data_IF_632995309787
#
_entry.id   IF_632995309787
#
_cell.length_a   1.000
_cell.length_b   1.000
_cell.length_c   1.000
_cell.angle_alpha   90.00
_cell.angle_beta   90.00
_cell.angle_gamma   90.00
#
_symmetry.space_group_name_H-M   'P 1'
#
loop_
_entity.id
_entity.type
_entity.pdbx_description
1 polymer ?
#
# COMPACT_ATOMS: atom_id res chain seq x y z
N UNK A 1 -13.76 -42.38 67.58
CA UNK A 1 -12.54 -41.72 67.73
C UNK A 1 -12.81 -40.30 66.62
N UNK A 2 -13.49 -39.23 67.22
CA UNK A 2 -13.91 -38.08 66.73
C UNK A 2 -12.55 -36.81 66.85
N UNK A 3 -12.33 -36.90 65.65
CA UNK A 3 -10.96 -35.97 65.67
C UNK A 3 -11.54 -34.53 65.64
N UNK A 4 -11.36 -33.76 66.90
CA UNK A 4 -11.56 -32.75 66.84
C UNK A 4 -10.73 -31.81 66.54
N UNK A 5 -10.57 -31.19 64.92
CA UNK A 5 -9.38 -30.74 64.42
C UNK A 5 -9.65 -28.81 64.94
N UNK A 6 -8.85 -28.43 65.60
CA UNK A 6 -8.78 -27.00 66.14
C UNK A 6 -9.14 -26.23 65.39
N UNK A 7 -9.91 -25.19 65.62
CA UNK A 7 -10.69 -24.78 65.14
C UNK A 7 -9.77 -23.26 64.28
N UNK A 8 -8.62 -22.86 65.10
CA UNK A 8 -7.51 -21.98 64.39
C UNK A 8 -6.95 -22.43 63.69
N UNK A 9 -6.82 -23.75 62.92
CA UNK A 9 -5.87 -23.85 61.94
C UNK A 9 -7.16 -23.97 60.77
N UNK A 10 -9.01 -23.71 60.80
CA UNK A 10 -9.82 -23.48 60.17
C UNK A 10 -9.66 -22.00 59.66
N UNK A 11 -9.66 -21.40 60.18
CA UNK A 11 -8.96 -19.57 60.03
C UNK A 11 -7.83 -19.47 59.47
N UNK A 12 -7.06 -20.13 59.97
CA UNK A 12 -5.47 -19.81 58.92
C UNK A 12 -6.07 -20.01 57.26
N UNK A 13 -6.93 -21.61 57.64
CA UNK A 13 -6.54 -21.91 56.04
C UNK A 13 -7.63 -20.52 55.30
N UNK A 14 -8.91 -20.82 56.29
CA UNK A 14 -9.74 -19.72 55.51
C UNK A 14 -9.17 -18.43 55.00
N UNK A 15 -8.55 -17.59 56.05
CA UNK A 15 -7.89 -16.44 55.87
C UNK A 15 -6.64 -16.43 54.60
N UNK A 16 -5.88 -17.91 53.99
CA UNK A 16 -5.30 -17.76 52.97
C UNK A 16 -5.91 -18.27 51.85
N UNK A 17 -7.07 -18.81 51.79
CA UNK A 17 -7.52 -18.91 50.76
C UNK A 17 -8.19 -18.02 49.86
N UNK A 18 -8.73 -17.60 51.12
CA UNK A 18 -9.59 -15.88 50.04
C UNK A 18 -8.56 -14.93 49.65
N UNK A 19 -7.41 -14.82 50.76
CA UNK A 19 -6.10 -13.97 50.08
C UNK A 19 -5.54 -14.39 48.66
N UNK A 20 -5.51 -15.47 48.52
CA UNK A 20 -5.34 -16.23 47.42
C UNK A 20 -6.13 -16.17 46.02
N UNK A 21 -7.81 -16.09 46.55
CA UNK A 21 -8.65 -15.60 45.24
C UNK A 21 -8.75 -14.48 45.40
N UNK A 22 -8.45 -13.43 46.60
CA UNK A 22 -8.30 -12.13 46.14
C UNK A 22 -7.13 -11.63 44.87
N UNK A 23 -5.70 -12.37 45.61
CA UNK A 23 -4.90 -12.09 44.67
C UNK A 23 -5.25 -12.32 43.24
N UNK A 24 -5.44 -13.61 42.94
CA UNK A 24 -6.05 -14.14 41.46
C UNK A 24 -7.09 -12.83 40.57
N UNK A 25 -8.00 -12.08 41.56
CA UNK A 25 -9.26 -11.38 41.06
C UNK A 25 -8.06 -9.94 40.59
N UNK A 26 -7.22 -10.03 41.07
CA UNK A 26 -6.46 -8.63 40.72
C UNK A 26 -5.34 -8.64 39.25
N UNK A 27 -4.83 -10.18 39.01
CA UNK A 27 -4.39 -10.47 37.74
C UNK A 27 -5.20 -10.94 36.54
N UNK A 28 -6.82 -10.89 37.01
CA UNK A 28 -7.79 -11.13 36.11
C UNK A 28 -8.16 -9.62 35.43
N UNK A 29 -7.43 -8.62 36.14
CA UNK A 29 -8.49 -7.08 35.29
C UNK A 29 -6.99 -6.22 34.64
N UNK A 30 -6.02 -7.41 33.58
CA UNK A 30 -4.87 -6.79 32.82
C UNK A 30 -5.16 -7.19 31.50
N UNK A 31 -6.35 -7.92 31.12
CA UNK A 31 -6.53 -8.45 29.73
C UNK A 31 -7.06 -6.76 29.52
N UNK A 32 -6.26 -5.86 28.79
CA UNK A 32 -6.91 -4.69 28.13
C UNK A 32 -7.78 -5.02 27.04
N UNK A 33 -9.03 -4.82 26.94
CA UNK A 33 -9.77 -5.18 25.96
C UNK A 33 -9.03 -4.32 24.84
N UNK A 34 -8.36 -5.19 24.08
CA UNK A 34 -8.38 -4.89 22.49
C UNK A 34 -9.74 -4.58 21.82
N UNK A 35 -10.33 -3.71 21.91
CA UNK A 35 -10.97 -3.34 21.00
C UNK A 35 -10.52 -3.30 19.47
N UNK A 36 -10.89 -4.69 19.04
CA UNK A 36 -11.19 -4.74 17.32
C UNK A 36 -11.92 -3.81 16.79
N UNK A 37 -11.26 -2.67 16.38
CA UNK A 37 -11.43 -1.77 15.61
C UNK A 37 -11.48 -2.60 14.33
N UNK A 38 -12.53 -2.47 13.22
CA UNK A 38 -12.85 -2.85 12.04
C UNK A 38 -11.99 -1.94 10.97
N UNK A 39 -11.88 -2.63 9.49
CA UNK A 39 -10.54 -1.70 9.08
C UNK A 39 -10.54 -0.60 8.86
N UNK A 40 -12.32 -0.64 8.28
CA UNK A 40 -12.55 0.67 7.92
C UNK A 40 -12.90 1.69 8.93
N UNK A 41 -13.15 0.98 10.46
CA UNK A 41 -13.37 2.26 11.06
C UNK A 41 -12.09 2.93 11.73
N UNK A 42 -10.88 1.87 11.35
CA UNK A 42 -9.25 2.36 11.60
C UNK A 42 -8.83 3.54 10.87
N UNK A 43 -9.57 3.57 9.40
CA UNK A 43 -8.89 4.29 8.15
C UNK A 43 -9.67 5.95 8.58
N UNK A 44 -11.13 5.22 8.41
CA UNK A 44 -12.28 6.34 8.60
C UNK A 44 -11.81 7.40 10.14
N UNK A 45 -11.27 6.64 11.40
CA UNK A 45 -11.31 7.19 12.71
C UNK A 45 -10.16 7.64 12.93
N UNK A 46 -9.34 7.68 11.87
CA UNK A 46 -7.79 7.47 12.40
C UNK A 46 -6.92 9.16 13.19
N UNK A 47 -7.49 10.08 12.90
CA UNK A 47 -7.55 11.18 13.87
C UNK A 47 -7.59 10.72 15.54
N UNK A 48 -9.10 10.61 15.53
CA UNK A 48 -9.27 10.78 17.19
C UNK A 48 -8.52 9.20 17.78
N UNK A 49 -8.26 8.30 16.71
CA UNK A 49 -7.82 6.66 17.58
C UNK A 49 -6.18 7.64 17.64
N UNK A 50 -5.38 8.19 16.89
CA UNK A 50 -3.91 8.52 16.49
C UNK A 50 -4.04 9.29 18.30
N UNK A 51 -4.84 10.52 18.07
CA UNK A 51 -4.72 11.51 19.41
C UNK A 51 -4.92 10.76 20.37
N UNK A 52 -5.93 9.73 20.97
CA UNK A 52 -5.98 8.88 22.22
C UNK A 52 -5.10 8.04 22.57
N UNK A 53 -4.26 7.63 21.40
CA UNK A 53 -2.33 6.87 21.50
C UNK A 53 -1.55 7.35 20.41
N UNK A 54 -1.18 8.10 20.78
CA UNK A 54 -0.14 9.29 20.51
C UNK A 54 1.24 7.84 20.05
N UNK A 55 1.36 6.98 20.84
CA UNK A 55 2.81 6.50 21.00
C UNK A 55 2.61 4.88 20.29
N UNK A 56 1.35 4.67 20.09
CA UNK A 56 1.24 3.41 19.45
C UNK A 56 1.29 3.16 18.28
N UNK A 57 2.77 2.47 17.97
CA UNK A 57 3.43 2.79 17.08
C UNK A 57 2.65 1.27 15.78
N UNK A 58 1.69 0.37 16.85
CA UNK A 58 1.34 -1.04 16.05
C UNK A 58 -0.30 -0.64 15.88
N UNK A 59 -0.60 0.21 16.44
CA UNK A 59 -2.34 1.17 16.43
C UNK A 59 -1.90 2.51 14.65
N UNK A 60 -0.63 2.69 14.57
CA UNK A 60 -0.37 3.43 13.37
C UNK A 60 -0.43 2.85 12.02
N UNK A 61 0.71 1.55 12.70
CA UNK A 61 0.91 0.88 11.33
C UNK A 61 -0.36 0.16 10.78
N UNK A 62 -1.64 -0.12 12.07
CA UNK A 62 -2.79 -0.53 11.63
C UNK A 62 -3.79 -0.01 10.50
N UNK A 63 -3.63 1.35 11.31
CA UNK A 63 -3.80 2.53 10.30
C UNK A 63 -4.16 2.93 9.14
N UNK A 64 -2.66 2.68 9.09
CA UNK A 64 -1.62 2.53 7.50
C UNK A 64 -2.34 2.10 6.65
N UNK A 65 -2.21 0.71 6.98
CA UNK A 65 -2.43 -0.20 6.02
C UNK A 65 -4.17 -0.25 5.98
N UNK A 66 -4.54 -0.06 6.89
CA UNK A 66 -6.54 0.29 6.33
C UNK A 66 -7.18 1.05 5.80
N UNK A 67 -6.03 2.19 5.85
CA UNK A 67 -5.75 2.96 4.53
C UNK A 67 -5.38 2.84 3.40
N UNK A 68 -4.36 1.97 2.92
CA UNK A 68 -3.84 1.38 1.99
C UNK A 68 -5.03 0.61 1.07
N UNK A 69 -5.61 0.09 2.01
CA UNK A 69 -6.75 -0.97 1.75
C UNK A 69 -8.07 -0.01 1.07
N UNK A 70 -8.29 0.88 1.92
CA UNK A 70 -9.39 1.50 1.61
C UNK A 70 -9.13 2.24 0.09
N UNK A 71 -7.99 2.73 0.07
CA UNK A 71 -7.28 3.18 -1.38
C UNK A 71 -7.72 2.49 -2.55
N UNK A 72 -6.77 1.79 -2.28
CA UNK A 72 -7.64 0.42 -3.32
C UNK A 72 -8.87 -0.06 -3.81
N UNK A 73 -9.89 -0.13 -2.50
CA UNK A 73 -11.06 -0.32 -3.05
C UNK A 73 -11.99 0.78 -3.34
N UNK A 74 -11.87 2.09 -2.81
CA UNK A 74 -12.53 3.12 -3.30
C UNK A 74 -12.21 3.95 -4.49
N UNK A 75 -10.66 3.97 -4.65
CA UNK A 75 -9.55 4.65 -5.08
C UNK A 75 -9.64 6.43 -4.05
N UNK A 76 -8.86 7.04 -5.13
CA UNK A 76 -8.53 8.36 -4.25
C UNK A 76 -7.22 8.37 -3.84
N UNK A 77 -6.78 9.29 -4.59
CA UNK A 77 -5.33 10.15 -4.21
C UNK A 77 -4.97 10.75 -3.13
N UNK A 78 -6.03 11.05 -2.32
CA UNK A 78 -6.00 11.67 -1.09
C UNK A 78 -6.05 11.10 0.20
N UNK A 79 -6.54 9.38 -0.13
CA UNK A 79 -5.73 8.80 0.91
C UNK A 79 -4.37 8.26 1.14
N UNK A 80 -4.16 8.43 -0.07
CA UNK A 80 -2.20 8.16 -0.32
C UNK A 80 -1.58 9.79 0.20
N UNK A 81 -2.15 10.40 0.26
CA UNK A 81 -1.44 11.90 0.94
C UNK A 81 -1.63 11.96 2.32
N UNK A 82 -2.61 11.33 2.93
CA UNK A 82 -3.19 10.91 4.20
C UNK A 82 -1.92 10.45 4.44
N UNK A 83 -2.28 9.47 4.09
CA UNK A 83 -0.86 8.39 4.51
C UNK A 83 0.14 8.82 4.78
N UNK A 84 1.26 9.86 3.78
CA UNK A 84 2.36 10.45 3.52
C UNK A 84 2.18 11.02 4.45
N UNK A 85 1.40 11.77 5.31
CA UNK A 85 1.58 12.52 6.67
C UNK A 85 1.53 11.71 7.84
N UNK A 86 1.12 10.74 7.76
CA UNK A 86 1.23 9.83 8.67
C UNK A 86 2.87 8.85 8.89
N UNK A 87 3.32 9.01 7.59
CA UNK A 87 4.83 8.14 7.18
C UNK A 87 4.95 8.56 6.15
N UNK A 88 5.72 9.20 6.12
CA UNK A 88 6.21 10.26 4.72
C UNK A 88 7.41 9.32 3.85
N UNK A 89 7.37 8.39 4.28
CA UNK A 89 8.37 7.61 3.99
C UNK A 89 8.04 6.07 3.08
N UNK A 90 6.34 6.17 3.38
CA UNK A 90 5.47 5.00 2.63
C UNK A 90 5.55 4.66 1.32
N UNK A 91 6.53 3.99 1.17
CA UNK A 91 6.69 3.19 -0.65
C UNK A 91 5.83 2.92 -1.46
N UNK A 92 4.47 2.48 -0.88
CA UNK A 92 3.11 2.04 -1.37
C UNK A 92 2.46 3.33 -1.50
N UNK A 93 2.33 4.44 -0.74
CA UNK A 93 1.65 5.44 -1.01
C UNK A 93 2.52 6.83 -2.02
N UNK A 94 3.83 6.76 -1.38
CA UNK A 94 4.74 7.33 -2.77
C UNK A 94 4.33 6.94 -4.04
N UNK A 95 4.50 5.38 -4.37
CA UNK A 95 4.32 4.97 -5.79
C UNK A 95 3.32 5.60 -6.29
N UNK A 96 1.64 5.55 -5.91
CA UNK A 96 0.45 5.76 -6.29
C UNK A 96 0.07 7.16 -6.43
N UNK A 97 0.98 8.51 -5.66
CA UNK A 97 1.10 9.62 -6.29
C UNK A 97 1.86 9.82 -7.01
N UNK A 98 3.00 9.13 -7.53
CA UNK A 98 4.06 9.27 -8.85
C UNK A 98 3.55 8.70 -9.70
N UNK A 99 2.59 7.35 -10.00
CA UNK A 99 1.58 7.09 -10.67
C UNK A 99 0.26 8.15 -11.51
N UNK A 100 0.02 8.67 -10.31
CA UNK A 100 -0.97 9.50 -10.79
C UNK A 100 -0.47 11.01 -11.09
N UNK A 101 0.59 11.40 -10.79
CA UNK A 101 1.50 12.59 -11.29
C UNK A 101 1.75 12.52 -13.17
N UNK A 102 2.31 10.99 -13.67
CA UNK A 102 2.40 10.89 -14.63
C UNK A 102 1.30 10.50 -15.56
N UNK A 103 0.15 10.37 -14.98
CA UNK A 103 -0.88 10.15 -15.66
C UNK A 103 -1.61 11.29 -16.04
N UNK A 104 -1.33 12.12 -15.20
CA UNK A 104 -1.51 13.60 -14.76
C UNK A 104 -1.15 14.40 -16.41
N UNK A 105 0.02 13.98 -16.20
CA UNK A 105 1.40 14.90 -17.25
C UNK A 105 0.87 14.00 -18.75
N UNK A 106 0.97 12.86 -18.88
CA UNK A 106 0.55 12.15 -20.07
C UNK A 106 -0.50 12.99 -20.75
N UNK A 107 -2.01 12.80 -20.23
CA UNK A 107 -3.16 13.70 -20.14
C UNK A 107 -3.10 14.95 -21.08
N UNK A 108 -2.15 15.85 -20.72
CA UNK A 108 -2.10 16.54 -21.40
C UNK A 108 -1.18 16.35 -22.60
N UNK A 109 -1.83 17.52 -23.74
CA UNK A 109 -1.37 17.14 -25.22
C UNK A 109 -0.28 17.93 -25.52
N UNK A 110 0.39 18.49 -24.93
CA UNK A 110 1.83 19.12 -25.34
C UNK A 110 3.19 18.02 -24.94
N UNK A 111 3.89 18.35 -25.82
CA UNK A 111 5.34 17.53 -26.10
C UNK A 111 6.56 17.70 -24.32
N UNK A 112 6.34 18.44 -23.97
CA UNK A 112 7.03 18.51 -22.44
C UNK A 112 6.28 17.76 -21.70
N UNK A 113 4.67 17.71 -21.57
CA UNK A 113 4.15 17.03 -20.15
C UNK A 113 4.47 15.36 -20.48
N UNK A 114 5.16 14.78 -21.64
CA UNK A 114 5.48 13.71 -21.94
C UNK A 114 6.86 13.67 -21.07
N UNK A 115 7.63 14.13 -21.42
CA UNK A 115 8.86 14.25 -20.42
C UNK A 115 8.66 14.27 -18.83
N UNK A 116 7.90 15.15 -18.19
CA UNK A 116 7.23 14.86 -16.65
C UNK A 116 6.53 13.67 -16.57
N UNK A 117 5.76 12.84 -17.30
CA UNK A 117 5.20 11.81 -17.05
C UNK A 117 6.20 10.59 -17.72
N UNK A 118 7.29 10.78 -18.26
CA UNK A 118 8.56 9.83 -18.21
C UNK A 118 9.11 9.78 -16.50
N UNK A 119 9.22 10.66 -16.20
CA UNK A 119 9.99 11.42 -14.81
C UNK A 119 9.03 10.87 -14.03
N UNK A 120 7.72 11.22 -13.82
CA UNK A 120 7.05 10.56 -12.56
C UNK A 120 6.73 8.80 -12.67
N UNK A 121 6.44 8.28 -14.05
CA UNK A 121 6.57 6.96 -14.00
C UNK A 121 8.36 6.29 -13.22
N UNK A 122 9.03 6.83 -14.17
CA UNK A 122 10.35 6.38 -13.22
C UNK A 122 10.97 6.67 -12.31
N UNK A 123 10.07 7.60 -11.39
CA UNK A 123 9.93 7.59 -9.98
C UNK A 123 9.48 6.33 -8.90
N UNK A 124 8.18 5.97 -9.85
CA UNK A 124 7.39 5.43 -9.27
C UNK A 124 8.00 3.93 -9.78
N UNK A 125 8.58 3.57 -10.55
CA UNK A 125 9.05 2.45 -10.96
C UNK A 125 10.55 2.11 -10.23
N UNK A 126 11.15 3.20 -9.47
CA UNK A 126 12.07 3.08 -8.34
C UNK A 126 11.50 2.95 -7.52
N UNK A 127 10.37 3.30 -6.66
CA UNK A 127 9.29 2.92 -5.44
C UNK A 127 9.62 1.42 -5.00
N UNK A 128 9.05 1.09 -6.35
CA UNK A 128 8.50 -0.60 -6.52
C UNK A 128 8.90 -1.12 -7.49
N UNK A 129 10.35 -1.38 -7.94
CA UNK A 129 10.76 -2.16 -8.99
C UNK A 129 10.44 -3.68 -9.22
N UNK A 130 9.55 -3.80 -8.68
CA UNK A 130 9.10 -5.05 -9.06
C UNK A 130 7.45 -5.06 -9.93
N UNK A 131 6.88 -3.75 -9.93
CA UNK A 131 5.60 -3.40 -10.91
C UNK A 131 6.50 -3.70 -12.45
N UNK A 132 5.76 -3.45 -12.98
CA UNK A 132 5.63 -3.92 -14.72
C UNK A 132 4.91 -2.06 -15.18
N UNK A 133 3.46 -2.17 -14.67
CA UNK A 133 2.90 -1.01 -14.77
C UNK A 133 3.77 0.09 -15.21
N UNK A 134 4.57 0.81 -14.47
CA UNK A 134 5.38 1.98 -14.55
C UNK A 134 5.99 1.95 -16.22
N UNK A 135 6.53 1.08 -16.26
CA UNK A 135 7.54 1.24 -17.48
C UNK A 135 6.69 0.54 -18.51
N UNK A 136 4.94 0.23 -18.86
CA UNK A 136 3.94 0.07 -19.89
C UNK A 136 4.00 1.92 -20.31
N UNK A 137 3.62 2.35 -18.42
CA UNK A 137 3.19 4.03 -18.83
C UNK A 137 4.74 4.73 -19.57
N UNK A 138 5.76 4.45 -19.52
CA UNK A 138 7.12 5.33 -19.79
C UNK A 138 6.91 4.77 -21.18
N UNK A 139 6.82 3.99 -21.88
CA UNK A 139 6.84 3.20 -22.91
C UNK A 139 5.43 3.88 -24.38
N UNK A 140 4.13 4.36 -23.37
CA UNK A 140 3.41 4.95 -23.80
C UNK A 140 3.37 6.79 -23.70
N UNK A 141 4.08 6.92 -23.11
CA UNK A 141 4.78 8.36 -22.89
C UNK A 141 5.68 8.96 -24.14
N UNK A 142 6.61 8.08 -24.48
CA UNK A 142 7.87 8.05 -25.75
C UNK A 142 6.65 8.08 -26.52
N UNK A 143 6.03 7.27 -27.06
CA UNK A 143 5.30 7.05 -28.06
C UNK A 143 4.28 8.12 -28.82
N UNK A 144 3.84 8.96 -27.15
CA UNK A 144 3.08 10.31 -27.42
C UNK A 144 4.31 11.23 -27.55
N UNK A 145 5.19 11.48 -27.07
CA UNK A 145 6.19 12.02 -27.78
C UNK A 145 6.78 12.63 -28.89
N UNK A 146 7.16 11.00 -29.71
CA UNK A 146 7.87 11.15 -30.80
C UNK A 146 7.33 9.51 -31.48
N UNK A 147 6.76 9.68 -32.22
CA UNK A 147 5.52 8.71 -33.38
C UNK A 147 6.73 8.14 -33.84
N UNK A 148 7.81 8.53 -34.33
CA UNK A 148 8.90 7.77 -34.95
C UNK A 148 9.87 7.32 -34.20
N UNK A 149 9.84 7.57 -33.24
CA UNK A 149 10.84 7.21 -31.82
C UNK A 149 10.00 5.65 -31.72
N UNK A 150 10.99 4.51 -32.02
CA UNK A 150 10.45 2.68 -32.12
C UNK A 150 11.01 2.07 -30.90
N UNK A 151 12.38 2.44 -30.86
CA UNK A 151 13.34 2.39 -29.48
C UNK A 151 13.17 2.49 -28.34
N UNK A 152 13.02 3.39 -27.51
CA UNK A 152 12.44 3.54 -26.45
C UNK A 152 11.50 3.16 -25.88
N UNK A 153 10.08 3.09 -26.72
CA UNK A 153 8.66 2.76 -26.25
C UNK A 153 9.18 1.25 -26.50
N UNK A 154 9.50 0.78 -27.62
CA UNK A 154 9.53 -1.20 -27.04
C UNK A 154 10.61 -1.41 -26.08
N UNK A 155 12.20 -0.62 -25.61
CA UNK A 155 12.27 -1.47 -24.57
C UNK A 155 11.59 -1.31 -23.15
N UNK A 156 10.59 -0.18 -23.22
CA UNK A 156 10.16 0.34 -22.20
C UNK A 156 9.17 -0.70 -21.82
N UNK A 157 8.09 -1.36 -23.10
CA UNK A 157 7.32 -2.53 -22.90
C UNK A 157 8.60 -3.97 -22.90
N UNK A 158 9.38 -4.08 -23.38
CA UNK A 158 9.69 -5.02 -23.34
C UNK A 158 10.39 -5.39 -21.50
N UNK A 159 10.75 -4.00 -20.57
CA UNK A 159 11.42 -3.89 -19.41
C UNK A 159 10.18 -4.29 -18.69
N UNK A 160 8.69 -4.13 -19.25
CA UNK A 160 7.25 -4.43 -18.52
C UNK A 160 6.85 -5.54 -18.61
N UNK A 161 7.09 -5.76 -19.40
CA UNK A 161 6.87 -7.63 -19.64
C UNK A 161 7.71 -8.44 -18.64
N UNK A 162 9.19 -8.30 -18.29
CA UNK A 162 9.88 -8.42 -17.13
C UNK A 162 9.32 -8.78 -15.86
N UNK A 163 8.66 -7.88 -15.56
CA UNK A 163 7.82 -7.66 -14.07
C UNK A 163 6.59 -7.86 -14.06
N UNK A 164 5.51 -7.80 -12.40
CA UNK A 164 4.94 -8.20 -12.49
C UNK A 164 4.07 -7.20 -13.20
N UNK A 165 2.79 -7.97 -14.13
CA UNK A 165 1.56 -7.20 -14.36
C UNK A 165 0.44 -8.09 -14.20
N UNK A 166 -0.64 -7.25 -13.58
CA UNK A 166 -1.62 -8.27 -13.68
C UNK A 166 -2.49 -8.78 -15.06
N UNK A 167 -3.48 -9.54 -15.23
CA UNK A 167 -3.65 -10.22 -16.28
C UNK A 167 -4.11 -9.31 -17.46
N UNK A 168 -4.70 -9.00 -17.39
CA UNK A 168 -5.08 -7.90 -17.90
C UNK A 168 -4.46 -6.26 -18.98
N UNK A 169 -3.56 -5.80 -18.01
CA UNK A 169 -2.14 -5.09 -18.25
C UNK A 169 -1.54 -5.81 -19.02
N UNK A 170 -0.61 -7.04 -18.90
CA UNK A 170 -0.11 -7.90 -19.37
C UNK A 170 -0.77 -7.73 -21.02
N UNK A 171 -1.86 -8.18 -21.31
CA UNK A 171 -2.26 -8.05 -22.73
C UNK A 171 -2.61 -6.71 -23.21
N UNK A 172 -2.75 -5.51 -22.36
CA UNK A 172 -2.57 -4.33 -23.13
C UNK A 172 -1.00 -3.88 -23.35
N UNK A 173 -0.08 -4.10 -22.89
CA UNK A 173 1.39 -4.13 -22.57
C UNK A 173 1.42 -4.96 -23.97
N UNK A 174 1.41 -5.96 -24.51
CA UNK A 174 1.44 -7.29 -25.49
C UNK A 174 0.58 -6.60 -27.05
N UNK A 175 -0.13 -6.02 -26.58
CA UNK A 175 -0.59 -5.63 -27.61
C UNK A 175 -0.52 -4.11 -28.16
N UNK A 176 -0.02 -3.24 -27.07
CA UNK A 176 0.46 -1.56 -27.96
C UNK A 176 1.94 -2.33 -28.39
N UNK A 177 2.96 -3.17 -27.71
CA UNK A 177 4.35 -3.48 -28.25
C UNK A 177 4.07 -4.22 -30.00
N UNK A 178 2.85 -5.25 -29.98
CA UNK A 178 2.73 -5.47 -31.12
C UNK A 178 2.26 -4.40 -32.36
N UNK A 179 1.38 -3.58 -32.20
CA UNK A 179 0.86 -2.06 -32.81
C UNK A 179 2.31 -1.04 -33.03
N UNK A 180 2.90 -1.16 -32.22
CA UNK A 180 4.43 -0.61 -32.11
C UNK A 180 5.22 -1.15 -33.47
N UNK A 181 5.33 -2.41 -33.60
CA UNK A 181 6.36 -3.24 -34.19
C UNK A 181 5.78 -2.99 -35.86
N UNK A 182 4.40 -3.14 -35.49
CA UNK A 182 3.42 -3.11 -36.87
C UNK A 182 4.03 -1.79 -38.08
N UNK A 183 3.66 -0.66 -36.96
CA UNK A 183 4.31 0.66 -37.54
C UNK A 183 6.05 0.86 -37.52
N UNK A 184 6.55 0.76 -36.93
CA UNK A 184 7.92 0.41 -37.23
C UNK A 184 8.20 -0.54 -38.49
N UNK A 185 7.70 -1.54 -38.70
CA UNK A 185 7.72 -2.41 -39.80
C UNK A 185 7.44 -1.59 -41.41
N UNK A 186 6.16 -0.80 -41.00
CA UNK A 186 5.83 0.39 -42.00
C UNK A 186 6.49 1.19 -42.38
N UNK A 187 7.25 2.18 -41.53
CA UNK A 187 7.90 2.83 -42.04
C UNK A 187 9.11 2.57 -42.24
N UNK A 188 9.44 1.18 -41.83
CA UNK A 188 11.27 0.30 -42.38
C UNK A 188 10.95 -0.10 -43.78
N UNK A 189 9.75 -0.32 -44.24
CA UNK A 189 9.24 -0.30 -45.72
C UNK A 189 9.37 0.45 -46.59
N UNK A 190 8.72 1.62 -45.91
CA UNK A 190 8.94 2.95 -46.85
C UNK A 190 9.84 3.30 -47.16
N UNK A 191 10.67 3.09 -46.39
CA UNK A 191 12.43 4.24 -46.62
C UNK A 191 13.31 3.29 -46.80
N UNK A 192 12.94 1.72 -47.77
CA UNK A 192 14.07 0.93 -48.23
C UNK A 192 13.15 1.13 -49.95
#
# INVERSE_FOLDING_TARGET
MVVVMSMKYFKVFFFKTIAFVLLLLFFACSSGIKTTHSELDLALKSDSLISLNPDDADLLNSIINAKISLAKTKGGISIYEEILILDPTNKIAQYHIKMNEGYQYHDKDYKNGQWDAIQAFSKAAALIDTLGEPHYWIGKAYEKKDEMDFELPLESYNKSLTLFLPPDMKEKVEMSKRDLLKRKKTYDDFWR
#
